data_IF_013620720092
#
_entry.id   IF_013620720092
#
_cell.length_a   1.000
_cell.length_b   1.000
_cell.length_c   1.000
_cell.angle_alpha   90.00
_cell.angle_beta   90.00
_cell.angle_gamma   90.00
#
_symmetry.space_group_name_H-M   'P 1'
#
loop_
_entity.id
_entity.type
_entity.pdbx_description
1 polymer ?
#
# COMPACT_ATOMS: atom_id res chain seq x y z
N UNK A 1 -37.89 13.96 18.69
CA UNK A 1 -36.97 13.61 19.51
C UNK A 1 -36.13 12.61 18.77
N UNK A 2 -36.87 11.55 18.58
CA UNK A 2 -36.74 9.99 17.62
C UNK A 2 -36.20 10.43 16.43
N UNK A 3 -37.16 10.80 15.11
CA UNK A 3 -36.35 11.19 14.26
C UNK A 3 -35.24 11.84 13.73
N UNK A 4 -35.24 13.19 14.51
CA UNK A 4 -33.50 13.36 14.60
C UNK A 4 -32.22 12.17 15.08
N UNK A 5 -32.90 11.19 16.10
CA UNK A 5 -31.65 10.17 16.18
C UNK A 5 -31.21 9.57 15.31
N UNK A 6 -32.09 9.09 14.96
CA UNK A 6 -32.61 7.72 13.40
C UNK A 6 -31.67 9.13 12.34
N UNK A 7 -31.81 10.31 11.79
CA UNK A 7 -31.16 10.85 11.18
C UNK A 7 -29.64 11.08 11.75
N UNK A 8 -29.38 10.46 12.83
CA UNK A 8 -27.59 10.96 13.40
C UNK A 8 -27.52 9.31 13.38
N UNK A 9 -28.21 8.71 13.29
CA UNK A 9 -27.56 7.10 13.10
C UNK A 9 -27.49 6.39 11.63
N UNK A 10 -27.94 7.26 11.01
CA UNK A 10 -27.95 6.89 9.50
C UNK A 10 -26.85 7.73 8.72
N UNK A 11 -26.44 8.41 8.86
CA UNK A 11 -25.08 9.31 8.97
C UNK A 11 -24.05 8.81 9.28
N UNK A 12 -24.29 8.38 10.57
CA UNK A 12 -23.00 7.36 11.06
C UNK A 12 -22.83 6.59 10.16
N UNK A 13 -23.93 5.49 10.15
CA UNK A 13 -23.77 4.35 8.96
C UNK A 13 -23.30 4.53 7.73
N UNK A 14 -23.76 5.66 7.16
CA UNK A 14 -23.10 5.75 6.08
C UNK A 14 -21.72 6.12 5.92
N UNK A 15 -20.91 7.22 6.98
CA UNK A 15 -19.63 7.60 6.99
C UNK A 15 -19.13 6.31 7.34
N UNK A 16 -19.10 5.46 8.16
CA UNK A 16 -18.21 4.28 8.62
C UNK A 16 -18.31 3.09 7.39
N UNK A 17 -18.96 2.99 6.13
CA UNK A 17 -18.85 2.79 4.74
C UNK A 17 -18.11 3.54 3.89
N UNK A 18 -17.52 4.61 4.58
CA UNK A 18 -16.65 5.95 3.20
C UNK A 18 -15.33 5.15 3.03
N UNK A 19 -14.59 4.55 3.96
CA UNK A 19 -12.96 4.46 3.84
C UNK A 19 -12.59 3.40 4.44
N UNK A 20 -12.10 2.20 3.52
CA UNK A 20 -11.70 1.18 4.07
C UNK A 20 -10.10 1.01 3.63
N UNK A 21 -9.43 2.09 4.33
CA UNK A 21 -8.37 2.55 4.44
C UNK A 21 -7.82 1.20 5.43
N UNK A 22 -7.58 0.15 5.45
CA UNK A 22 -7.20 -0.90 5.92
C UNK A 22 -5.69 -1.10 5.85
N UNK A 23 -5.13 -1.34 7.16
CA UNK A 23 -3.34 -1.42 7.56
C UNK A 23 -3.51 -2.72 6.31
N UNK A 24 -2.24 -2.56 5.70
CA UNK A 24 -1.66 -3.66 4.96
C UNK A 24 -1.65 -4.72 6.44
N UNK A 25 -1.51 -6.19 5.57
CA UNK A 25 -1.72 -7.27 6.26
C UNK A 25 -0.45 -8.16 5.78
N UNK A 26 0.08 -9.11 6.52
CA UNK A 26 0.71 -10.24 5.99
C UNK A 26 0.11 -10.91 4.57
N UNK A 27 0.46 -11.61 4.07
CA UNK A 27 -0.32 -11.51 2.52
C UNK A 27 -0.79 -11.04 1.54
N UNK A 28 -0.99 -9.59 1.98
CA UNK A 28 -1.22 -8.95 0.96
C UNK A 28 -0.36 -8.42 -0.13
N UNK A 29 -1.13 -8.52 -1.35
CA UNK A 29 -0.37 -8.12 -2.74
C UNK A 29 -0.46 -6.54 -2.67
N UNK A 30 0.64 -6.08 -2.80
CA UNK A 30 0.53 -4.43 -2.80
C UNK A 30 1.45 -3.88 -3.83
N UNK A 31 1.54 -2.54 -4.20
CA UNK A 31 1.91 -1.66 -4.55
C UNK A 31 2.34 -0.34 -3.61
N UNK A 32 3.78 -0.60 -3.39
CA UNK A 32 4.24 0.86 -2.52
C UNK A 32 5.02 1.28 -3.24
N UNK A 33 4.48 2.83 -3.27
CA UNK A 33 5.39 4.21 -3.64
C UNK A 33 5.57 4.54 -2.84
N UNK A 34 7.76 4.53 -2.84
CA UNK A 34 8.36 5.03 -1.23
C UNK A 34 9.22 6.13 -1.94
N UNK A 35 9.37 7.54 -1.25
CA UNK A 35 10.19 8.57 -1.71
C UNK A 35 11.25 9.25 -0.49
N UNK A 36 12.09 9.56 -0.99
CA UNK A 36 13.53 10.44 -0.42
C UNK A 36 13.61 11.62 -1.24
N UNK A 37 13.84 12.69 -0.67
CA UNK A 37 14.44 13.97 -1.95
C UNK A 37 13.49 14.00 -3.31
N UNK A 38 14.36 13.91 -4.15
CA UNK A 38 14.32 13.81 -5.54
C UNK A 38 14.28 11.86 -6.19
N UNK A 39 13.88 11.31 -5.25
CA UNK A 39 14.18 9.59 -5.68
C UNK A 39 12.95 9.26 -5.11
N UNK A 40 12.11 8.59 -6.24
CA UNK A 40 11.05 7.73 -5.40
C UNK A 40 10.79 6.53 -6.24
N UNK A 41 10.71 5.34 -5.69
CA UNK A 41 10.77 4.07 -5.83
C UNK A 41 9.57 2.97 -5.83
N UNK A 42 9.03 2.56 -6.49
CA UNK A 42 8.12 1.57 -6.16
C UNK A 42 8.40 0.60 -6.55
N UNK A 43 7.46 -0.36 -5.33
CA UNK A 43 7.79 -1.62 -4.90
C UNK A 43 6.37 -2.67 -5.28
N UNK A 44 6.15 -3.24 -5.91
CA UNK A 44 5.48 -4.28 -6.12
C UNK A 44 5.71 -6.00 -5.53
N UNK A 45 5.11 -6.11 -4.86
CA UNK A 45 4.86 -7.87 -3.91
C UNK A 45 4.24 -8.12 -2.88
N UNK A 46 4.34 -9.34 -2.03
CA UNK A 46 3.35 -9.49 -1.43
C UNK A 46 3.94 -8.99 0.06
N UNK A 47 3.41 -8.55 1.20
CA UNK A 47 3.52 -8.23 2.35
C UNK A 47 4.09 -9.36 3.40
N UNK A 48 5.17 -9.40 4.03
CA UNK A 48 5.64 -10.36 4.38
C UNK A 48 5.94 -10.24 6.16
N UNK A 49 5.72 -9.21 6.14
CA UNK A 49 5.87 -8.37 7.68
C UNK A 49 5.20 -7.02 8.25
N UNK A 50 4.83 -6.76 9.05
CA UNK A 50 4.16 -5.10 9.35
C UNK A 50 4.45 -5.22 10.93
N UNK A 51 5.49 -3.80 11.46
CA UNK A 51 5.49 -4.04 12.78
C UNK A 51 6.75 -2.81 12.81
N UNK A 52 7.14 -2.26 14.04
CA UNK A 52 8.29 -1.35 14.12
C UNK A 52 8.58 -0.10 13.15
N UNK A 53 7.38 0.67 12.74
CA UNK A 53 7.58 1.78 11.99
C UNK A 53 8.29 0.67 10.66
N UNK A 54 8.11 -0.28 10.11
CA UNK A 54 8.36 -0.78 8.53
C UNK A 54 7.33 -2.02 8.22
N UNK A 55 7.75 -1.96 7.36
CA UNK A 55 6.52 -2.44 5.71
C UNK A 55 7.58 -3.46 5.21
N UNK A 56 7.58 -4.58 5.35
CA UNK A 56 8.38 -5.35 4.50
C UNK A 56 7.50 -6.30 3.44
N UNK A 57 8.07 -6.45 2.60
CA UNK A 57 7.31 -7.14 1.33
C UNK A 57 8.38 -7.88 0.21
N UNK A 58 7.71 -9.11 0.13
CA UNK A 58 8.78 -9.46 -1.14
C UNK A 58 8.52 -9.51 -2.59
N UNK A 59 9.25 -8.29 -3.32
CA UNK A 59 9.35 -7.36 -3.78
C UNK A 59 9.91 -8.12 -5.36
N UNK A 60 8.64 -8.60 -6.40
CA UNK A 60 9.09 -9.08 -7.99
C UNK A 60 9.37 -7.78 -8.80
N UNK A 61 9.04 -6.41 -8.50
CA UNK A 61 9.03 -5.63 -9.54
C UNK A 61 9.75 -4.36 -8.55
N UNK A 62 11.15 -4.05 -9.19
CA UNK A 62 10.84 -2.57 -8.87
C UNK A 62 11.33 -1.48 -9.77
N UNK A 63 10.52 0.02 -9.58
CA UNK A 63 10.35 1.11 -10.63
C UNK A 63 10.91 2.42 -9.95
N UNK A 64 12.31 2.46 -10.48
CA UNK A 64 13.27 3.76 -9.63
C UNK A 64 13.22 4.83 -10.16
N UNK A 65 12.32 5.89 -9.88
CA UNK A 65 12.45 7.52 -10.37
C UNK A 65 13.52 8.33 -9.78
N UNK A 66 14.55 8.62 -10.48
CA UNK A 66 15.64 9.40 -9.78
C UNK A 66 15.66 10.73 -10.84
N UNK A 67 15.36 11.84 -10.13
CA UNK A 67 15.77 13.30 -11.20
C UNK A 67 14.81 13.45 -12.08
N UNK A 68 13.47 12.49 -12.35
CA UNK A 68 12.79 12.83 -13.58
C UNK A 68 12.93 11.15 -14.18
N UNK A 69 14.42 10.68 -14.03
CA UNK A 69 14.23 9.42 -15.38
C UNK A 69 13.98 8.59 -14.26
N UNK A 70 13.40 7.88 -15.19
CA UNK A 70 12.76 6.17 -14.90
C UNK A 70 13.50 4.95 -14.82
N UNK A 71 14.04 4.20 -14.19
CA UNK A 71 14.63 2.79 -14.50
C UNK A 71 13.82 1.36 -14.34
N UNK A 72 13.27 0.91 -14.58
CA UNK A 72 12.33 -0.80 -14.35
C UNK A 72 13.57 -1.43 -14.18
N UNK A 73 13.65 -2.24 -12.56
CA UNK A 73 14.49 -3.96 -12.50
C UNK A 73 12.73 -4.36 -12.35
N UNK A 74 13.15 -5.09 -12.75
CA UNK A 74 12.37 -6.59 -13.00
C UNK A 74 13.42 -7.88 -12.73
N UNK A 75 13.11 -8.37 -11.57
CA UNK A 75 13.97 -9.84 -11.37
C UNK A 75 12.80 -10.85 -11.50
N UNK A 76 13.61 -12.02 -11.87
CA UNK A 76 12.89 -13.10 -11.79
C UNK A 76 12.65 -13.59 -10.19
N UNK A 77 13.81 -13.49 -9.48
CA UNK A 77 13.32 -13.96 -8.27
C UNK A 77 13.38 -13.11 -7.54
N UNK A 78 12.36 -12.94 -6.50
CA UNK A 78 11.35 -12.21 -5.61
C UNK A 78 12.77 -12.09 -4.23
N UNK A 79 13.01 -10.12 -4.57
CA UNK A 79 14.22 -9.82 -3.05
C UNK A 79 12.54 -9.02 -1.64
N UNK A 80 13.67 -9.70 -0.62
CA UNK A 80 13.22 -9.18 0.79
C UNK A 80 13.79 -7.72 0.79
N UNK A 81 11.85 -6.84 1.02
CA UNK A 81 12.51 -5.27 0.96
C UNK A 81 11.76 -4.48 2.42
N UNK A 82 12.75 -4.22 3.33
CA UNK A 82 11.36 -3.66 4.34
C UNK A 82 11.84 -1.81 4.24
N UNK A 83 10.39 -1.29 4.10
CA UNK A 83 10.08 0.51 4.18
C UNK A 83 10.10 0.69 4.81
N UNK A 84 10.71 1.87 5.38
CA UNK A 84 9.74 2.67 6.96
C UNK A 84 9.29 3.74 6.65
N UNK A 85 8.00 3.28 7.12
CA UNK A 85 6.48 4.15 6.83
C UNK A 85 6.76 5.12 6.54
N UNK A 86 7.61 5.99 7.19
CA UNK A 86 7.57 7.27 7.12
C UNK A 86 8.22 7.99 5.54
N UNK A 87 8.83 7.23 5.04
CA UNK A 87 8.69 7.28 3.77
C UNK A 87 7.84 6.49 2.40
N UNK A 88 6.78 6.70 2.84
CA UNK A 88 5.77 5.85 2.14
C UNK A 88 4.83 6.61 1.32
N UNK A 89 4.31 7.14 0.60
CA UNK A 89 4.05 8.08 -0.48
C UNK A 89 2.68 7.30 -0.75
N UNK A 90 2.22 6.23 -1.15
CA UNK A 90 1.52 5.83 -1.15
C UNK A 90 1.35 3.80 -1.36
N UNK A 91 0.31 3.59 -0.39
CA UNK A 91 0.25 1.72 -0.18
C UNK A 91 -1.35 1.66 -1.48
N UNK A 92 -0.97 0.70 -2.38
CA UNK A 92 -2.57 0.46 -3.43
C UNK A 92 -2.57 -1.16 -3.17
N UNK A 93 -3.56 -1.69 -2.48
CA UNK A 93 -3.71 -3.41 -2.74
C UNK A 93 -4.13 -3.85 -4.42
N UNK A 94 -3.36 -4.81 -4.79
CA UNK A 94 -3.82 -5.46 -6.02
C UNK A 94 -4.25 -6.54 -5.94
N UNK A 95 -5.38 -6.65 -6.16
CA UNK A 95 -5.72 -7.70 -6.68
C UNK A 95 -5.08 -8.66 -7.07
N UNK A 96 -5.27 -9.54 -6.77
CA UNK A 96 -4.08 -11.25 -7.02
C UNK A 96 -4.36 -11.39 -8.61
N UNK A 97 -3.63 -11.41 -9.21
CA UNK A 97 -3.61 -12.12 -10.66
C UNK A 97 -4.32 -13.00 -10.51
N UNK A 98 -5.57 -13.77 -11.71
CA UNK A 98 -5.90 -15.04 -11.72
C UNK A 98 -4.61 -16.15 -12.17
N UNK A 99 -4.39 -16.99 -11.53
CA UNK A 99 -3.62 -18.22 -12.28
C UNK A 99 -4.28 -18.23 -13.46
N UNK A 100 -4.21 -18.39 -14.99
CA UNK A 100 -4.86 -19.04 -15.75
C UNK A 100 -4.11 -20.52 -16.13
#
# INVERSE_FOLDING_TARGET
>A
MIKKLIAATVLIALLCAMVDGRMPQKGDTVRIQAGSGTTETRYEGIVTDFGNGLICINATKAILTKDGKTKLEEDDDPVEVCIGTGYILMIRWLTPKAEE
#
